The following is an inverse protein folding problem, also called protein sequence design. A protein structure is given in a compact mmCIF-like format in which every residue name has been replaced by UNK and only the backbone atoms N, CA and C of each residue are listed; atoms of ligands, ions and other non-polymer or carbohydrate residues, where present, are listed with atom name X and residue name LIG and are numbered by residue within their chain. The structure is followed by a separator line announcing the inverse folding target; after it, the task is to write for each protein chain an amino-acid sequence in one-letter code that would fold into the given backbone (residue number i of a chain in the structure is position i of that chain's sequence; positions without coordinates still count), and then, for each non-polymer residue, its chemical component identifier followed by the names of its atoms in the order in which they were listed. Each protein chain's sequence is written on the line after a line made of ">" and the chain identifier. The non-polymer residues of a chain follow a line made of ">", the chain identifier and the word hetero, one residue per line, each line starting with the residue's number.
data_IF_873611567456
#
_entry.id   IF_873611567456
#
_cell.length_a   1.000
_cell.length_b   1.000
_cell.length_c   1.000
_cell.angle_alpha   90.00
_cell.angle_beta   90.00
_cell.angle_gamma   90.00
#
_symmetry.space_group_name_H-M   'P 1'
#
loop_
_entity.id
_entity.type
_entity.pdbx_description
1 polymer ?
#
# COMPACT_ATOMS: atom_id res chain seq x y z
N UNK A 1 -3.50 -4.37 13.19
CA UNK A 1 -4.62 -4.58 12.17
C UNK A 1 -3.52 -4.22 10.57
N UNK A 2 -3.92 -5.23 9.80
CA UNK A 2 -2.95 -5.31 8.31
C UNK A 2 -3.69 -5.94 7.25
N UNK A 3 -3.92 -4.64 6.52
CA UNK A 3 -5.61 -4.84 5.72
C UNK A 3 -5.71 -5.60 4.49
N UNK A 4 -5.79 -5.54 3.51
CA UNK A 4 -6.53 -6.19 2.07
C UNK A 4 -7.29 -4.73 1.26
N UNK A 5 -7.11 -5.10 0.14
CA UNK A 5 -6.84 -5.65 -1.43
C UNK A 5 -7.46 -4.82 -2.27
N UNK A 6 -6.73 -5.00 -3.89
CA UNK A 6 -7.22 -3.88 -4.74
C UNK A 6 -8.42 -4.62 -5.85
N UNK A 7 -9.21 -3.64 -6.53
CA UNK A 7 -10.00 -3.77 -7.71
C UNK A 7 -9.94 -2.65 -9.14
N UNK A 8 -10.01 -2.88 -9.86
CA UNK A 8 -10.58 -2.75 -11.47
C UNK A 8 -10.27 -1.27 -11.88
N UNK A 9 -9.97 -1.36 -12.89
CA UNK A 9 -9.79 -0.44 -14.27
C UNK A 9 -11.02 0.41 -14.65
N UNK A 10 -10.61 1.59 -15.68
CA UNK A 10 -10.99 1.85 -17.06
C UNK A 10 -10.05 2.97 -17.61
N UNK A 11 -10.49 3.50 -18.72
CA UNK A 11 -9.90 4.33 -19.84
C UNK A 11 -10.00 5.43 -20.09
N UNK A 12 -9.37 6.30 -20.16
CA UNK A 12 -9.39 7.72 -21.12
C UNK A 12 -9.64 9.20 -20.09
N UNK A 13 -9.17 10.19 -20.50
CA UNK A 13 -8.33 10.66 -21.49
C UNK A 13 -8.57 12.56 -21.22
N UNK A 14 -7.69 12.88 -20.66
CA UNK A 14 -7.06 14.36 -21.29
C UNK A 14 -5.80 15.05 -21.15
N UNK A 15 -5.14 15.74 -21.64
CA UNK A 15 -3.89 16.34 -21.77
C UNK A 15 -3.80 18.08 -20.88
N UNK A 16 -2.96 17.89 -20.60
CA UNK A 16 -1.89 19.63 -20.46
C UNK A 16 -2.60 20.26 -18.91
N UNK A 17 -1.77 20.45 -17.69
CA UNK A 17 -1.62 21.25 -17.15
C UNK A 17 -0.37 21.17 -16.18
N UNK A 18 0.59 21.94 -16.63
CA UNK A 18 1.82 22.76 -15.94
C UNK A 18 2.81 21.97 -15.32
N UNK A 19 3.64 22.36 -14.59
CA UNK A 19 4.55 21.30 -14.05
C UNK A 19 3.53 21.02 -12.35
N UNK A 20 3.25 20.26 -12.46
CA UNK A 20 2.64 19.74 -11.15
C UNK A 20 3.80 19.37 -10.63
N UNK A 21 3.97 19.79 -8.81
CA UNK A 21 4.31 19.01 -8.30
C UNK A 21 4.07 17.40 -8.26
N UNK A 22 4.37 16.74 -9.18
CA UNK A 22 3.91 14.98 -9.16
C UNK A 22 4.21 14.29 -8.26
N UNK A 23 3.21 14.58 -7.37
CA UNK A 23 3.11 13.24 -6.57
C UNK A 23 2.66 12.45 -7.30
N UNK A 24 3.00 11.20 -6.83
CA UNK A 24 3.59 9.76 -7.49
C UNK A 24 1.89 9.21 -7.88
N UNK A 25 1.00 10.05 -6.89
CA UNK A 25 -0.05 8.84 -7.40
C UNK A 25 -1.12 10.40 -7.24
N UNK A 26 -2.44 9.87 -7.96
CA UNK A 26 -3.61 10.72 -8.19
C UNK A 26 -4.46 10.51 -6.92
N UNK A 27 -4.65 9.35 -5.66
CA UNK A 27 -4.98 9.42 -4.70
C UNK A 27 -6.41 9.07 -4.45
N UNK A 28 -7.25 8.90 -5.63
CA UNK A 28 -8.79 8.44 -6.09
C UNK A 28 -9.15 7.78 -4.88
N UNK A 29 -8.44 6.74 -4.28
CA UNK A 29 -8.57 6.29 -3.14
C UNK A 29 -8.34 6.60 -1.86
N UNK A 30 -8.03 7.85 -1.20
CA UNK A 30 -8.34 8.78 -0.19
C UNK A 30 -9.62 9.16 -0.09
N UNK A 31 -10.40 8.99 1.30
CA UNK A 31 -11.07 9.79 1.84
C UNK A 31 -11.59 11.25 1.28
N UNK A 32 -12.12 11.31 0.19
CA UNK A 32 -12.63 12.57 -1.01
C UNK A 32 -13.42 13.65 -0.28
N UNK A 33 -14.17 13.00 0.91
CA UNK A 33 -15.17 13.36 2.04
C UNK A 33 -14.66 14.20 3.11
N UNK A 34 -13.63 14.00 3.26
CA UNK A 34 -12.61 14.58 4.88
C UNK A 34 -11.37 15.62 4.13
N UNK A 35 -11.16 16.34 5.18
CA UNK A 35 -9.91 17.62 5.29
C UNK A 35 -8.59 17.08 5.73
N UNK A 36 -7.37 16.51 4.88
CA UNK A 36 -6.26 16.18 5.65
C UNK A 36 -5.93 17.19 6.92
N UNK A 37 -5.21 16.62 7.26
CA UNK A 37 -5.01 17.32 8.64
C UNK A 37 -3.37 16.75 9.04
N UNK A 38 -2.87 18.01 9.98
CA UNK A 38 -1.23 17.38 10.38
C UNK A 38 -1.39 15.65 11.24
N UNK A 39 -0.57 14.57 10.79
CA UNK A 39 -0.61 13.93 12.29
C UNK A 39 1.03 13.84 12.49
N UNK A 40 1.29 12.87 13.48
CA UNK A 40 2.64 13.08 14.39
C UNK A 40 2.59 11.37 14.69
N UNK A 41 1.56 10.83 13.95
CA UNK A 41 1.69 9.24 14.80
C UNK A 41 3.12 8.43 14.13
N UNK A 42 3.72 7.44 14.97
CA UNK A 42 4.58 6.88 14.38
C UNK A 42 4.18 5.58 13.21
N UNK A 43 5.17 5.86 12.37
CA UNK A 43 5.13 5.02 10.64
C UNK A 43 6.08 3.86 11.06
N UNK A 44 6.56 2.95 10.73
CA UNK A 44 7.16 2.28 10.28
C UNK A 44 8.41 3.19 9.07
N UNK A 45 9.49 2.60 8.44
CA UNK A 45 10.47 3.34 7.69
C UNK A 45 9.68 2.97 6.94
N UNK A 46 10.42 3.90 5.63
CA UNK A 46 9.01 3.81 4.28
C UNK A 46 8.11 4.62 4.12
N UNK A 47 7.59 4.49 5.20
CA UNK A 47 5.99 5.05 5.21
C UNK A 47 5.85 6.47 6.43
N UNK A 48 4.75 7.11 5.55
CA UNK A 48 4.54 8.39 6.72
C UNK A 48 2.87 8.25 6.80
N UNK A 49 2.60 8.82 8.00
CA UNK A 49 1.22 9.33 8.78
C UNK A 49 0.47 10.08 7.66
N UNK A 50 -1.11 9.56 7.65
CA UNK A 50 -2.01 10.35 6.80
C UNK A 50 -3.14 10.04 7.62
N UNK A 51 -3.37 11.89 8.64
CA UNK A 51 -4.96 11.69 9.04
C UNK A 51 -5.69 12.80 8.08
N UNK A 52 -7.08 12.23 8.61
CA UNK A 52 -8.22 13.39 7.50
C UNK A 52 -9.81 13.67 8.74
N UNK A 53 -9.88 14.54 8.48
CA UNK A 53 -11.09 15.02 9.88
C UNK A 53 -12.73 15.52 9.06
N UNK A 54 -13.52 14.80 9.00
CA UNK A 54 -14.76 15.33 8.65
C UNK A 54 -15.93 15.58 9.71
N UNK A 55 -16.95 15.43 9.11
CA UNK A 55 -18.28 16.20 10.03
C UNK A 55 -18.12 15.16 11.45
N UNK A 56 -18.20 15.29 12.50
CA UNK A 56 -18.05 14.33 13.09
C UNK A 56 -16.88 12.90 13.54
N UNK A 57 -16.30 12.80 12.41
CA UNK A 57 -15.19 11.51 12.17
C UNK A 57 -14.15 11.76 11.95
N UNK A 58 -12.83 10.82 12.09
CA UNK A 58 -11.31 11.07 11.66
C UNK A 58 -11.55 9.77 11.26
N UNK A 59 -10.41 9.25 10.11
CA UNK A 59 -9.64 8.59 9.27
C UNK A 59 -7.84 8.46 9.48
N UNK A 60 -7.58 7.77 9.74
CA UNK A 60 -6.08 8.03 10.07
C UNK A 60 -5.89 6.78 8.74
N UNK A 61 -4.72 7.11 8.11
CA UNK A 61 -4.08 6.03 6.97
C UNK A 61 -2.66 6.38 7.03
N UNK A 62 -1.94 5.27 6.87
CA UNK A 62 -0.70 4.88 6.48
C UNK A 62 -0.26 4.39 4.91
N UNK A 63 1.05 5.59 4.42
CA UNK A 63 0.95 5.85 3.03
C UNK A 63 2.95 5.75 3.10
N UNK A 64 3.21 4.17 1.90
CA UNK A 64 4.35 4.69 1.46
C UNK A 64 4.65 5.85 1.00
N UNK A 65 5.90 6.09 1.58
CA UNK A 65 7.31 7.32 1.00
C UNK A 65 7.06 6.77 -0.70
N UNK A 66 7.66 7.50 -1.51
CA UNK A 66 7.90 6.92 -3.16
C UNK A 66 8.95 6.01 -2.96
N UNK A 67 8.41 5.02 -3.62
CA UNK A 67 9.57 4.01 -3.58
C UNK A 67 10.11 3.72 -5.43
N UNK A 68 11.36 4.65 -5.50
CA UNK A 68 11.97 4.60 -6.90
C UNK A 68 12.89 3.22 -7.34
N UNK A 69 13.12 2.55 -6.69
CA UNK A 69 14.22 1.53 -6.47
C UNK A 69 13.96 0.40 -5.98
N UNK A 70 15.18 -0.80 -6.12
CA UNK A 70 15.02 -2.00 -4.52
C UNK A 70 15.46 -1.39 -2.72
N UNK A 71 16.13 -0.70 -3.13
CA UNK A 71 16.88 -0.19 -1.73
C UNK A 71 16.07 0.57 -1.11
N UNK A 72 14.80 1.22 -1.88
CA UNK A 72 13.85 2.33 -0.92
C UNK A 72 12.73 1.27 -0.82
N UNK A 73 12.64 0.01 -1.49
CA UNK A 73 11.91 -0.90 -0.90
C UNK A 73 12.29 -1.95 0.09
N UNK A 74 13.32 -2.11 0.64
CA UNK A 74 13.79 -2.74 1.57
C UNK A 74 14.25 -1.85 2.86
N UNK A 75 14.40 -0.81 2.27
CA UNK A 75 14.11 0.27 3.42
C UNK A 75 12.90 0.19 4.20
N UNK A 76 11.75 0.23 3.48
CA UNK A 76 10.28 0.24 3.43
C UNK A 76 9.55 -1.25 4.35
N UNK A 77 10.54 -2.40 3.91
CA UNK A 77 10.31 -3.89 4.39
C UNK A 77 10.81 -3.89 5.78
N UNK A 78 11.81 -3.50 6.28
CA UNK A 78 13.16 -3.32 6.87
C UNK A 78 12.51 -3.57 8.75
N UNK A 79 11.94 -2.93 8.85
CA UNK A 79 10.65 -2.61 10.26
C UNK A 79 9.65 -3.30 10.42
N UNK A 80 9.26 -4.44 9.10
CA UNK A 80 8.37 -5.41 8.75
C UNK A 80 7.97 -6.92 9.21
N UNK A 81 7.49 -6.99 9.99
CA UNK A 81 7.54 -8.23 10.41
C UNK A 81 6.77 -9.25 9.43
N UNK A 82 7.66 -10.27 8.45
CA UNK A 82 7.40 -11.14 7.55
C UNK A 82 6.73 -12.46 7.91
N UNK A 83 5.90 -13.22 6.53
CA UNK A 83 4.94 -14.10 7.06
C UNK A 83 4.46 -14.48 5.51
N UNK A 84 4.35 -15.74 5.39
CA UNK A 84 3.99 -16.92 4.20
C UNK A 84 5.21 -16.72 3.04
N UNK A 85 4.74 -16.90 1.71
CA UNK A 85 5.97 -16.45 1.01
C UNK A 85 6.17 -15.09 0.68
N UNK A 86 7.57 -14.65 0.69
CA UNK A 86 7.75 -13.45 0.20
C UNK A 86 8.88 -13.39 -0.66
N UNK A 87 9.10 -12.24 -1.81
CA UNK A 87 10.49 -12.52 -2.60
C UNK A 87 11.80 -12.50 -1.68
N UNK A 88 12.54 -12.77 -2.06
CA UNK A 88 14.01 -12.59 -1.86
C UNK A 88 14.65 -11.09 -1.94
N UNK A 89 14.63 -10.27 -1.97
CA UNK A 89 15.29 -8.89 -1.83
C UNK A 89 16.15 -8.89 -3.26
N UNK A 90 17.20 -9.74 -2.97
CA UNK A 90 18.59 -10.00 -3.89
C UNK A 90 17.77 -10.48 -5.27
N UNK A 91 16.65 -11.53 -5.35
CA UNK A 91 16.40 -12.04 -6.40
C UNK A 91 15.34 -10.73 -7.28
N UNK A 92 15.36 -9.59 -6.57
CA UNK A 92 14.77 -8.30 -7.45
C UNK A 92 15.11 -7.82 -8.21
N UNK A 93 14.96 -7.37 -9.47
CA UNK A 93 15.37 -6.55 -10.54
C UNK A 93 14.72 -4.73 -10.86
N UNK A 94 13.59 -5.05 -10.35
CA UNK A 94 13.12 -3.20 -10.90
C UNK A 94 12.01 -3.12 -9.61
N UNK A 95 11.44 -2.69 -9.36
CA UNK A 95 10.33 -2.11 -8.16
C UNK A 95 10.03 -0.71 -8.85
N UNK A 96 8.26 -1.08 -8.97
CA UNK A 96 7.42 -0.19 -9.28
C UNK A 96 6.36 -0.09 -8.64
N UNK A 97 6.21 1.76 -8.37
CA UNK A 97 5.58 2.00 -7.10
C UNK A 97 4.11 2.61 -8.15
N UNK A 98 2.84 2.34 -7.87
CA UNK A 98 1.50 2.45 -8.89
C UNK A 98 0.45 2.54 -7.47
N UNK A 99 -1.31 2.72 -8.33
CA UNK A 99 -1.58 2.65 -7.39
C UNK A 99 -3.11 1.86 -8.05
N UNK A 100 -4.43 1.77 -7.58
CA UNK A 100 -5.55 1.66 -7.72
C UNK A 100 -6.91 1.94 -7.06
N UNK A 101 -7.87 2.02 -7.21
CA UNK A 101 -9.20 2.72 -6.40
C UNK A 101 -9.09 2.33 -5.30
N UNK A 102 -8.71 1.30 -4.65
CA UNK A 102 -8.15 0.37 -2.82
C UNK A 102 -7.01 0.67 -2.58
N UNK A 103 -5.91 1.49 -3.23
CA UNK A 103 -4.87 2.25 -2.95
C UNK A 103 -3.36 2.08 -3.66
N UNK A 104 -2.49 2.25 -2.57
CA UNK A 104 -0.83 1.88 -2.99
C UNK A 104 -0.80 0.56 -3.75
N UNK A 105 0.25 0.15 -5.02
CA UNK A 105 0.68 -0.99 -4.92
C UNK A 105 2.09 -1.01 -5.99
N UNK A 106 3.11 -1.97 -5.05
CA UNK A 106 4.23 -2.31 -5.28
C UNK A 106 4.11 -3.52 -6.58
N UNK A 107 4.70 -3.34 -7.89
CA UNK A 107 4.93 -4.16 -8.57
C UNK A 107 6.38 -4.49 -8.49
N UNK A 108 6.89 -6.21 -7.84
CA UNK A 108 8.38 -6.35 -8.37
C UNK A 108 8.48 -7.49 -9.53
N UNK A 109 9.61 -7.12 -9.85
CA UNK A 109 10.04 -7.75 -10.75
C UNK A 109 11.35 -8.33 -10.53
N UNK A 110 11.72 -9.75 -11.38
CA UNK A 110 12.58 -10.94 -10.71
C UNK A 110 12.81 -12.02 -10.91
N UNK A 111 13.08 -13.22 -10.66
CA UNK A 111 13.09 -14.57 -10.77
C UNK A 111 11.52 -14.97 -11.10
N UNK A 112 10.74 -13.70 -10.54
CA UNK A 112 9.05 -14.03 -10.57
C UNK A 112 8.20 -12.74 -10.23
N UNK A 113 7.36 -12.33 -11.10
CA UNK A 113 6.53 -11.02 -10.90
C UNK A 113 5.58 -11.51 -9.59
N UNK A 114 5.96 -10.59 -8.50
CA UNK A 114 5.37 -9.94 -7.61
C UNK A 114 4.16 -9.22 -7.50
N UNK A 115 3.32 -8.82 -6.95
CA UNK A 115 1.95 -7.69 -6.43
C UNK A 115 2.03 -7.77 -5.17
N UNK A 116 2.59 -6.22 -4.16
CA UNK A 116 2.74 -5.93 -2.99
C UNK A 116 2.13 -4.93 -3.20
N UNK A 117 0.41 -5.21 -2.36
CA UNK A 117 -0.77 -4.24 -2.24
C UNK A 117 -0.51 -3.36 -0.79
N UNK A 118 -0.67 -2.44 -0.76
CA UNK A 118 -0.58 -1.62 0.75
C UNK A 118 -1.59 -1.03 0.88
N UNK A 119 -1.68 -0.89 2.19
CA UNK A 119 -2.85 -1.73 2.63
C UNK A 119 -3.86 -0.78 4.23
N UNK A 120 -3.82 0.98 3.61
CA UNK A 120 -3.23 2.03 4.79
C UNK A 120 -4.77 2.01 5.58
N UNK A 121 -5.40 1.27 5.84
CA UNK A 121 -6.40 1.48 6.50
C UNK A 121 -6.63 0.66 7.94
N UNK A 122 -5.22 -0.99 7.65
CA UNK A 122 -5.52 -1.68 8.68
C UNK A 122 -6.30 -2.57 8.96
N UNK A 123 -6.59 -4.10 8.38
CA UNK A 123 -7.20 -5.13 8.69
C UNK A 123 -7.64 -5.51 10.37
N UNK A 124 -9.00 -6.02 10.73
CA UNK A 124 -9.94 -6.45 11.39
C UNK A 124 -9.00 -8.00 11.57
N UNK A 125 -7.66 -8.15 11.43
CA UNK A 125 -6.93 -9.43 12.06
C UNK A 125 -7.51 -10.62 11.31
N UNK A 126 -8.22 -10.82 10.21
CA UNK A 126 -8.79 -11.76 9.70
C UNK A 126 -8.43 -12.52 8.52
N UNK A 127 -7.43 -11.80 7.93
CA UNK A 127 -6.69 -11.55 6.39
C UNK A 127 -6.14 -13.20 6.69
N UNK A 128 -5.18 -13.46 7.41
CA UNK A 128 -5.03 -15.21 7.59
C UNK A 128 -5.58 -15.95 7.58
N UNK A 129 -7.27 -16.11 8.26
CA UNK A 129 -8.44 -17.03 8.30
C UNK A 129 -8.82 -16.82 6.97
N UNK A 130 -8.80 -15.57 6.37
CA UNK A 130 -9.88 -15.45 5.02
C UNK A 130 -8.83 -16.18 4.10
N UNK A 131 -7.89 -16.47 3.82
CA UNK A 131 -6.56 -17.04 2.87
C UNK A 131 -6.56 -18.95 3.40
N UNK A 132 -7.07 -19.18 4.91
CA UNK A 132 -6.84 -20.68 5.45
C UNK A 132 -8.52 -20.99 4.62
N UNK A 133 -9.37 -20.15 4.91
CA UNK A 133 -10.49 -20.80 4.37
C UNK A 133 -10.99 -20.26 2.87
N UNK A 134 -9.85 -20.00 1.90
CA UNK A 134 -10.14 -19.52 0.30
C UNK A 134 -9.93 -20.76 -0.37
N UNK A 135 -10.91 -20.66 -1.23
CA UNK A 135 -10.74 -21.85 -2.22
C UNK A 135 -9.58 -22.33 -3.23
N UNK A 136 -8.90 -23.26 -3.75
CA UNK A 136 -7.93 -22.86 -4.72
C UNK A 136 -8.01 -22.39 -6.04
N UNK A 137 -9.42 -21.88 -6.39
CA UNK A 137 -9.52 -21.04 -7.45
C UNK A 137 -9.82 -19.63 -7.11
N UNK A 138 -9.23 -18.94 -6.06
CA UNK A 138 -9.27 -17.71 -5.75
C UNK A 138 -7.94 -17.28 -5.46
N UNK A 139 -7.43 -16.02 -6.13
CA UNK A 139 -5.73 -15.54 -5.90
C UNK A 139 -5.53 -15.34 -4.30
N UNK A 140 -5.70 -15.84 -3.80
CA UNK A 140 -5.53 -15.76 -2.14
C UNK A 140 -4.03 -15.11 -1.62
N UNK A 141 -3.37 -14.06 -0.81
CA UNK A 141 -1.87 -14.02 -0.58
C UNK A 141 -1.35 -14.96 -0.09
N UNK A 142 -0.47 -15.36 -1.08
CA UNK A 142 0.45 -16.54 -0.60
C UNK A 142 1.59 -15.70 0.77
N UNK A 143 1.30 -14.23 1.23
CA UNK A 143 2.48 -13.97 2.29
C UNK A 143 2.35 -12.36 2.00
N UNK A 144 3.40 -12.09 3.25
CA UNK A 144 3.64 -10.44 3.31
C UNK A 144 4.28 -9.84 4.05
N UNK A 145 4.02 -8.53 4.88
CA UNK A 145 4.63 -7.87 5.49
C UNK A 145 3.65 -7.69 6.74
N UNK A 146 4.15 -6.98 8.07
CA UNK A 146 3.33 -6.72 9.09
C UNK A 146 3.73 -5.89 10.03
N UNK A 147 3.24 -4.57 10.09
CA UNK A 147 4.43 -3.65 11.64
C UNK A 147 3.18 -3.27 12.06
N UNK A 148 3.79 -2.44 13.42
CA UNK A 148 2.72 -2.16 14.27
C UNK A 148 2.78 -0.65 13.99
N UNK A 149 1.48 0.21 14.08
CA UNK A 149 1.33 1.25 13.32
C UNK A 149 0.57 2.23 15.00
N UNK A 150 0.95 3.16 15.21
CA UNK A 150 0.03 3.36 16.28
C UNK A 150 -1.01 4.60 15.99
N UNK A 151 -1.98 4.06 15.18
CA UNK A 151 -2.90 4.84 15.09
C UNK A 151 -4.04 5.15 15.90
#
# INVERSE_FOLDING_TARGET
>A
MIQGFGDRFNEALDPILGPRNMSVWERKWRPAAMKEVIDESETPSGFEPRSFAGIGMTCKLVEPIPIDGISEWEEAISDLTSWGKVPDPSSLSSVLLSENDRGPIARLSGDSNWIAEFLPWGSDGLLRRRIDASSEVCDAPCGGFSGRVAI
#
